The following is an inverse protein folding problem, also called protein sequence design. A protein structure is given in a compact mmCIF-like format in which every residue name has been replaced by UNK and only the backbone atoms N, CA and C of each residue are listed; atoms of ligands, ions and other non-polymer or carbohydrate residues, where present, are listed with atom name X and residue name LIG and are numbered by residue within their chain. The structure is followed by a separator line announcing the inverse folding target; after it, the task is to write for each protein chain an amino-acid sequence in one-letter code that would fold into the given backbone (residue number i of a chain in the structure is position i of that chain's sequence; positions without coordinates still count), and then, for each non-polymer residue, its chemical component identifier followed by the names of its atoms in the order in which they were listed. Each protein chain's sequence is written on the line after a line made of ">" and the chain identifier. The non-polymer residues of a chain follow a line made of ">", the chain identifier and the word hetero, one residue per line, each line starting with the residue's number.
data_IF_437743278641
#
_entry.id   IF_437743278641
#
_cell.length_a   1.000
_cell.length_b   1.000
_cell.length_c   1.000
_cell.angle_alpha   90.00
_cell.angle_beta   90.00
_cell.angle_gamma   90.00
#
_symmetry.space_group_name_H-M   'P 1'
#
loop_
_entity.id
_entity.type
_entity.pdbx_description
1 polymer ?
#
# COMPACT_ATOMS: atom_id res chain seq x y z
N UNK A 1 -16.06 10.68 12.36
CA UNK A 1 -15.62 9.85 13.21
C UNK A 1 -16.19 10.50 14.92
N UNK A 2 -15.91 10.05 16.34
CA UNK A 2 -15.96 10.27 17.38
C UNK A 2 -14.96 10.46 17.60
N UNK A 3 -14.31 11.41 18.54
CA UNK A 3 -12.92 12.01 19.13
C UNK A 3 -14.47 12.49 20.73
N UNK A 4 -13.27 12.50 21.87
CA UNK A 4 -13.64 12.91 23.12
C UNK A 4 -12.76 14.24 23.31
N UNK A 5 -13.47 15.19 24.13
CA UNK A 5 -12.83 16.54 24.57
C UNK A 5 -13.12 16.56 25.67
N UNK A 6 -11.96 16.60 26.19
CA UNK A 6 -11.91 17.08 28.06
C UNK A 6 -11.50 18.47 27.84
N UNK A 7 -12.49 19.76 27.90
CA UNK A 7 -12.35 20.71 28.21
C UNK A 7 -11.61 21.45 29.30
N UNK A 8 -11.44 21.00 30.71
CA UNK A 8 -11.15 21.12 31.96
C UNK A 8 -9.32 20.84 31.90
N UNK A 9 -9.06 19.70 31.79
CA UNK A 9 -7.75 19.07 31.54
C UNK A 9 -6.98 19.12 30.42
N UNK A 10 -7.74 19.67 29.13
CA UNK A 10 -7.50 19.79 27.88
C UNK A 10 -6.67 18.45 26.90
N UNK A 11 -7.46 17.70 27.62
CA UNK A 11 -7.00 16.27 26.73
C UNK A 11 -8.11 16.00 25.41
N UNK A 12 -7.77 15.76 24.27
CA UNK A 12 -8.41 15.12 23.40
C UNK A 12 -7.74 13.95 22.81
N UNK A 13 -9.13 12.99 22.57
CA UNK A 13 -9.13 11.78 22.39
C UNK A 13 -9.36 11.65 21.33
N UNK A 14 -8.23 10.84 20.35
CA UNK A 14 -8.54 11.13 18.91
C UNK A 14 -9.04 9.41 18.16
N UNK A 15 -9.19 8.84 19.00
CA UNK A 15 -9.56 7.18 18.82
C UNK A 15 -8.27 6.86 17.86
N UNK A 16 -8.96 5.94 16.37
CA UNK A 16 -7.82 5.74 15.17
C UNK A 16 -8.17 6.35 14.41
N UNK A 17 -8.06 7.79 14.76
CA UNK A 17 -8.12 8.51 13.73
C UNK A 17 -6.32 9.71 13.35
N UNK A 18 -5.41 9.39 14.65
CA UNK A 18 -4.22 9.72 15.20
C UNK A 18 -3.57 8.73 15.65
N UNK A 19 -2.44 8.29 14.93
CA UNK A 19 -1.04 7.38 15.53
C UNK A 19 0.14 7.76 15.27
N UNK A 20 0.86 7.06 15.92
CA UNK A 20 2.44 7.53 15.55
C UNK A 20 2.66 6.78 14.03
N UNK A 21 1.79 6.82 13.30
CA UNK A 21 1.82 7.00 11.33
C UNK A 21 1.59 7.29 10.59
N UNK A 22 1.78 7.59 8.99
CA UNK A 22 0.98 7.78 8.13
C UNK A 22 -0.58 6.48 7.87
N UNK A 23 -1.64 7.53 8.40
CA UNK A 23 -2.55 6.85 8.12
C UNK A 23 -2.84 5.69 7.32
N UNK A 24 -3.76 4.30 7.62
CA UNK A 24 -3.86 3.52 6.95
C UNK A 24 -5.31 3.79 6.38
N UNK A 25 -5.55 3.88 5.39
CA UNK A 25 -6.52 5.49 4.87
C UNK A 25 -7.07 3.85 3.93
N UNK A 26 -6.03 2.75 3.81
CA UNK A 26 -6.77 1.64 2.99
C UNK A 26 -5.94 0.27 3.88
N UNK A 27 -6.86 -0.44 4.51
CA UNK A 27 -6.03 -2.09 5.49
C UNK A 27 -6.16 -2.97 4.23
N UNK A 28 -5.00 -3.53 3.75
CA UNK A 28 -4.51 -4.44 2.50
C UNK A 28 -5.37 -5.77 2.93
N UNK A 29 -5.61 -5.78 4.01
CA UNK A 29 -6.36 -7.06 4.27
C UNK A 29 -8.04 -7.22 3.89
N UNK A 30 -8.36 -6.06 3.53
CA UNK A 30 -9.34 -6.21 2.69
C UNK A 30 -10.87 -5.43 3.80
N UNK A 31 -10.47 -4.09 3.05
CA UNK A 31 -11.94 -3.15 4.23
C UNK A 31 -12.66 -2.63 3.06
N UNK A 32 -13.93 -2.02 3.14
CA UNK A 32 -14.79 -0.79 2.25
C UNK A 32 -13.88 0.00 2.28
N UNK A 33 -14.30 0.98 1.24
CA UNK A 33 -13.72 2.24 1.21
C UNK A 33 -13.52 3.05 2.61
N UNK A 34 -12.68 3.63 2.96
CA UNK A 34 -13.06 4.64 4.02
C UNK A 34 -12.90 6.46 2.97
N UNK A 35 -13.86 6.93 3.82
CA UNK A 35 -13.89 8.93 2.97
C UNK A 35 -13.36 9.25 3.67
N UNK A 36 -11.98 9.44 2.75
CA UNK A 36 -10.15 10.34 3.17
C UNK A 36 -10.65 11.51 3.87
N UNK A 37 -11.90 12.52 3.11
CA UNK A 37 -12.15 13.52 2.84
C UNK A 37 -12.64 14.00 4.17
N UNK A 38 -13.64 12.92 4.67
CA UNK A 38 -14.51 13.25 6.41
C UNK A 38 -13.33 13.01 7.68
N UNK A 39 -12.28 11.83 7.05
CA UNK A 39 -11.23 11.65 7.85
C UNK A 39 -9.90 13.16 8.29
N UNK A 40 -9.59 13.41 7.06
CA UNK A 40 -8.67 14.78 7.26
C UNK A 40 -9.92 15.96 7.80
N UNK A 41 -11.00 16.19 7.47
CA UNK A 41 -11.49 16.59 8.17
C UNK A 41 -12.04 16.85 9.03
N UNK A 42 -12.10 15.65 9.96
CA UNK A 42 -12.26 15.42 11.47
C UNK A 42 -11.41 15.86 12.05
N UNK A 43 -10.02 15.44 11.40
CA UNK A 43 -8.68 15.97 12.48
C UNK A 43 -8.34 16.93 12.18
N UNK A 44 -8.37 17.72 11.21
CA UNK A 44 -8.63 19.71 10.59
C UNK A 44 -9.80 20.09 12.29
N UNK A 45 -10.42 19.30 12.47
CA UNK A 45 -11.26 19.42 13.36
C UNK A 45 -11.03 19.34 14.94
N UNK A 46 -10.25 18.62 14.67
CA UNK A 46 -9.95 17.93 16.43
C UNK A 46 -8.67 19.24 16.54
N UNK A 47 -7.81 19.87 15.54
CA UNK A 47 -6.59 20.68 15.95
C UNK A 47 -7.30 21.89 16.32
N UNK A 48 -8.62 22.26 15.96
CA UNK A 48 -9.54 23.17 16.76
C UNK A 48 -9.35 23.47 18.03
N UNK A 49 -9.19 22.46 18.74
CA UNK A 49 -9.10 22.58 20.35
C UNK A 49 -8.13 22.96 20.89
N UNK A 50 -6.70 22.68 20.21
CA UNK A 50 -5.74 23.10 21.10
C UNK A 50 -5.05 22.45 21.83
N UNK A 51 -5.30 20.92 22.06
CA UNK A 51 -5.17 20.43 22.94
C UNK A 51 -3.67 20.44 24.03
N UNK A 52 -3.83 20.27 24.82
CA UNK A 52 -2.22 20.27 25.78
C UNK A 52 -1.69 18.66 25.75
N UNK A 53 -2.83 17.59 25.63
CA UNK A 53 -2.63 16.21 25.43
C UNK A 53 -3.43 15.56 24.20
N UNK A 54 -3.06 14.95 23.49
CA UNK A 54 -3.21 14.14 22.57
C UNK A 54 -3.45 12.78 22.51
N UNK A 55 -4.49 11.90 22.53
CA UNK A 55 -4.37 10.64 23.17
C UNK A 55 -4.89 9.85 21.91
N UNK A 56 -4.02 9.06 21.18
CA UNK A 56 -4.49 8.20 20.05
C UNK A 56 -5.40 7.15 20.63
N UNK A 57 -5.72 6.37 19.95
CA UNK A 57 -6.13 5.03 19.94
C UNK A 57 -4.95 3.81 20.12
N UNK A 58 -3.79 4.10 19.65
CA UNK A 58 -3.00 3.40 19.81
C UNK A 58 -1.52 4.10 19.62
N UNK A 59 -0.76 3.90 19.94
CA UNK A 59 0.68 4.41 19.83
C UNK A 59 0.76 5.24 21.30
N UNK A 60 2.01 6.30 21.64
CA UNK A 60 2.03 6.56 23.16
C UNK A 60 1.43 7.97 22.72
N UNK A 61 0.85 8.98 23.59
CA UNK A 61 0.45 10.45 23.84
C UNK A 61 1.32 11.41 23.06
N UNK A 62 0.80 12.28 22.64
CA UNK A 62 1.83 13.72 22.73
C UNK A 62 1.27 14.90 23.23
N UNK A 63 1.93 15.27 24.32
CA UNK A 63 2.33 16.18 24.82
C UNK A 63 2.62 17.65 24.57
N UNK A 64 1.91 18.64 24.98
CA UNK A 64 2.15 20.19 24.71
C UNK A 64 1.21 20.57 23.65
N UNK A 65 0.90 21.27 24.17
CA UNK A 65 -0.21 22.01 23.31
C UNK A 65 0.50 22.48 21.70
N UNK A 66 1.55 23.25 21.28
CA UNK A 66 1.74 23.42 20.14
C UNK A 66 2.14 22.61 19.42
N UNK A 67 3.11 21.15 20.42
CA UNK A 67 2.90 19.87 19.36
C UNK A 67 2.03 19.44 18.97
N UNK A 68 0.91 18.96 19.45
CA UNK A 68 -0.33 18.17 19.69
C UNK A 68 -0.87 18.87 18.16
N UNK A 69 -1.15 20.59 18.33
CA UNK A 69 -1.89 20.73 17.55
C UNK A 69 -1.35 21.03 16.16
N UNK A 70 -0.34 21.08 16.20
CA UNK A 70 0.81 20.98 14.57
C UNK A 70 0.69 19.67 14.61
N UNK A 71 0.66 18.87 15.19
CA UNK A 71 0.72 17.50 14.50
C UNK A 71 -0.80 16.83 14.25
N UNK A 72 -1.92 17.69 14.89
CA UNK A 72 -3.25 17.58 14.10
C UNK A 72 -3.48 17.74 12.83
N UNK A 73 -2.72 18.99 12.88
CA UNK A 73 -3.02 19.62 11.14
C UNK A 73 -2.37 19.26 10.28
N UNK A 74 -0.84 18.64 10.71
CA UNK A 74 0.22 17.89 9.45
C UNK A 74 -0.36 17.13 9.22
N UNK A 75 -1.44 16.05 10.39
CA UNK A 75 -1.87 14.87 9.65
C UNK A 75 -3.17 15.12 8.80
N UNK A 76 -3.48 16.04 9.42
CA UNK A 76 -5.19 16.37 8.28
C UNK A 76 -4.71 16.51 6.47
N UNK A 77 -3.31 17.44 6.90
CA UNK A 77 -3.00 18.36 5.44
C UNK A 77 -2.44 17.10 4.55
N UNK A 78 -1.67 15.79 5.49
CA UNK A 78 -1.24 14.89 4.56
C UNK A 78 -2.30 14.02 4.21
N UNK A 79 -3.19 14.05 4.88
CA UNK A 79 -4.21 13.18 4.21
C UNK A 79 -4.96 14.34 2.86
N UNK A 80 -5.21 14.93 3.49
CA UNK A 80 -5.43 16.06 2.14
C UNK A 80 -4.83 16.23 1.29
N UNK A 81 -3.79 16.04 1.37
CA UNK A 81 -2.72 16.06 0.26
C UNK A 81 -2.69 15.13 -0.62
N UNK A 82 -2.65 14.05 -0.08
CA UNK A 82 -2.88 12.61 -0.92
C UNK A 82 -4.11 12.08 -1.80
N UNK A 83 -5.13 12.82 -1.07
CA UNK A 83 -6.33 12.85 -1.36
C UNK A 83 -6.34 13.99 -2.76
N UNK A 84 -6.35 15.11 -2.87
CA UNK A 84 -5.86 16.09 -3.77
C UNK A 84 -5.32 15.98 -4.89
N UNK A 85 -4.35 15.42 -4.50
CA UNK A 85 -3.20 15.17 -5.50
C UNK A 85 -4.10 13.82 -6.63
N UNK A 86 -4.67 12.54 -5.65
CA UNK A 86 -5.08 11.65 -6.54
C UNK A 86 -6.19 12.39 -7.49
N UNK A 87 -6.99 12.81 -6.83
CA UNK A 87 -8.22 13.45 -7.95
C UNK A 87 -7.41 14.06 -9.26
N UNK A 88 -6.57 15.23 -8.76
CA UNK A 88 -6.05 15.60 -9.70
C UNK A 88 -5.18 14.84 -11.03
N UNK A 89 -4.79 13.59 -10.25
CA UNK A 89 -4.56 12.29 -11.49
C UNK A 89 -5.73 11.65 -12.02
N UNK A 90 -6.54 11.41 -11.13
CA UNK A 90 -7.84 11.16 -11.83
C UNK A 90 -8.79 11.75 -12.82
N UNK A 91 -8.32 13.40 -12.53
CA UNK A 91 -9.04 14.36 -13.73
C UNK A 91 -7.93 14.65 -14.79
N UNK A 92 -6.73 13.97 -14.49
CA UNK A 92 -5.57 14.14 -15.84
C UNK A 92 -6.10 12.93 -17.03
N UNK A 93 -7.08 11.92 -16.73
CA UNK A 93 -6.79 10.64 -17.60
C UNK A 93 -5.93 9.54 -16.68
N UNK A 94 -5.40 9.70 -15.76
CA UNK A 94 -4.59 8.33 -15.11
C UNK A 94 -4.86 8.10 -14.48
N UNK A 95 -4.06 6.38 -14.91
CA UNK A 95 -4.76 4.69 -14.21
C UNK A 95 -4.24 4.86 -12.33
N UNK A 96 -4.73 4.11 -11.53
CA UNK A 96 -4.21 4.23 -10.22
C UNK A 96 -3.13 3.64 -10.38
N UNK A 97 -2.15 3.03 -11.07
CA UNK A 97 -1.07 2.62 -10.06
C UNK A 97 -0.25 3.99 -10.78
N UNK A 98 -0.35 4.21 -12.07
CA UNK A 98 0.94 5.86 -12.32
C UNK A 98 0.40 6.82 -11.24
N UNK A 99 -0.96 6.99 -10.64
CA UNK A 99 -1.15 8.06 -9.52
C UNK A 99 -0.56 7.50 -8.39
N UNK A 100 -0.72 6.28 -7.69
CA UNK A 100 -0.13 5.64 -6.75
C UNK A 100 2.36 6.10 -6.65
N UNK A 101 2.53 5.89 -8.39
CA UNK A 101 3.72 6.47 -8.03
C UNK A 101 4.08 7.87 -8.05
N UNK A 102 3.31 8.68 -8.44
CA UNK A 102 3.41 9.54 -8.99
C UNK A 102 3.18 10.94 -7.23
N UNK A 103 1.90 10.24 -6.56
CA UNK A 103 1.64 11.17 -5.51
C UNK A 103 2.55 11.10 -4.73
N UNK A 104 2.56 11.85 -3.69
CA UNK A 104 4.39 11.90 -2.58
C UNK A 104 3.72 13.10 -1.49
N UNK A 105 4.10 12.89 -0.47
CA UNK A 105 3.78 13.87 0.36
C UNK A 105 5.29 14.78 0.20
N UNK A 106 5.23 16.09 0.80
CA UNK A 106 6.82 17.29 0.79
C UNK A 106 7.96 16.18 1.65
N UNK A 107 8.99 16.62 1.28
CA UNK A 107 9.94 15.75 2.00
C UNK A 107 10.07 16.40 3.39
N UNK A 108 10.04 17.84 3.72
CA UNK A 108 10.09 17.59 5.33
C UNK A 108 8.31 16.93 5.81
N UNK A 109 7.93 16.20 5.61
CA UNK A 109 6.08 15.61 6.03
C UNK A 109 7.00 14.26 6.06
N UNK A 110 7.79 13.09 5.36
CA UNK A 110 8.14 11.91 5.38
C UNK A 110 9.02 11.59 6.79
N UNK A 111 9.78 12.76 7.25
CA UNK A 111 10.71 12.39 8.55
C UNK A 111 9.82 12.59 9.81
N UNK A 112 8.79 12.80 9.50
CA UNK A 112 7.24 13.25 10.67
C UNK A 112 7.38 12.02 11.45
N UNK A 113 7.45 11.58 12.73
CA UNK A 113 7.13 9.89 13.04
C UNK A 113 5.62 9.79 13.33
N UNK A 114 4.85 10.63 13.29
CA UNK A 114 3.20 10.43 12.49
C UNK A 114 3.21 10.70 11.43
N UNK A 115 3.82 10.92 9.92
CA UNK A 115 3.80 10.73 8.89
C UNK A 115 4.62 9.39 8.42
N UNK A 116 5.25 8.52 8.81
CA UNK A 116 6.31 7.68 8.51
C UNK A 116 5.16 6.88 8.26
N UNK A 117 5.65 6.26 6.76
CA UNK A 117 4.73 4.71 6.09
C UNK A 117 5.05 3.59 7.01
N UNK A 118 4.98 3.43 8.53
CA UNK A 118 5.03 2.13 9.18
C UNK A 118 4.13 1.60 9.09
N UNK A 119 2.61 2.00 8.75
CA UNK A 119 1.39 1.15 9.08
C UNK A 119 0.01 1.33 7.77
N UNK A 120 0.04 2.54 7.50
CA UNK A 120 -0.68 3.05 6.03
C UNK A 120 0.66 3.68 5.13
N UNK A 121 -0.01 3.34 3.91
CA UNK A 121 0.78 3.07 2.94
C UNK A 121 0.00 4.36 1.87
N UNK A 122 1.16 5.52 1.39
CA UNK A 122 0.38 6.82 0.26
C UNK A 122 0.02 5.76 -0.81
N UNK A 123 0.40 5.13 -1.43
CA UNK A 123 0.69 4.15 -2.84
C UNK A 123 -1.03 3.17 -2.63
N UNK A 124 -1.52 2.66 -1.20
CA UNK A 124 -2.45 1.99 -1.26
C UNK A 124 -3.63 3.26 -0.61
N UNK A 125 -3.29 3.98 -0.11
CA UNK A 125 -4.53 5.18 -0.26
C UNK A 125 -5.11 5.67 -1.46
N UNK A 126 -3.83 5.90 -2.58
CA UNK A 126 -3.73 6.36 -3.79
C UNK A 126 -5.35 5.61 -4.57
N UNK A 127 -5.00 4.14 -4.24
CA UNK A 127 -5.71 2.74 -5.38
C UNK A 127 -6.86 2.37 -4.67
N UNK A 128 -6.85 3.23 -3.38
CA UNK A 128 -8.66 2.49 -2.25
C UNK A 128 -9.12 4.16 -2.83
N UNK A 129 -8.33 5.43 -2.83
CA UNK A 129 -9.62 6.51 -3.31
C UNK A 129 -9.81 6.15 -4.39
N UNK A 130 -8.79 5.58 -5.65
CA UNK A 130 -9.43 5.51 -6.75
C UNK A 130 -10.55 4.79 -7.09
N UNK A 131 -10.24 3.80 -6.69
CA UNK A 131 -11.10 2.56 -6.42
C UNK A 131 -12.30 2.38 -5.64
N UNK A 132 -12.17 3.65 -4.58
CA UNK A 132 -13.46 4.00 -4.19
C UNK A 132 -14.66 4.79 -4.70
N UNK A 133 -13.67 5.50 -5.51
CA UNK A 133 -14.60 6.57 -6.12
C UNK A 133 -14.90 5.96 -7.89
N UNK A 134 -14.02 5.44 -8.30
CA UNK A 134 -14.44 4.99 -9.88
C UNK A 134 -14.37 3.59 -9.88
N UNK A 135 -14.44 2.53 -9.19
CA UNK A 135 -14.94 1.01 -9.06
C UNK A 135 -13.11 0.54 -9.58
N UNK A 136 -13.07 -0.61 -10.07
CA UNK A 136 -12.09 -1.65 -10.41
C UNK A 136 -11.38 -1.29 -11.61
N UNK A 137 -12.49 -0.42 -12.73
CA UNK A 137 -11.69 -0.16 -13.97
C UNK A 137 -11.31 0.88 -14.48
N UNK A 138 -10.07 0.54 -14.73
CA UNK A 138 -8.98 1.60 -14.49
C UNK A 138 -8.89 3.06 -15.63
N UNK A 139 -10.23 2.72 -16.68
CA UNK A 139 -10.53 3.49 -17.64
C UNK A 139 -9.50 2.93 -18.99
N UNK A 140 -8.64 1.99 -18.95
CA UNK A 140 -8.05 0.83 -20.01
C UNK A 140 -8.96 0.20 -20.42
N UNK A 141 -9.16 -0.28 -21.71
CA UNK A 141 -10.01 -1.58 -22.21
C UNK A 141 -9.21 -2.55 -22.00
N UNK A 142 -8.05 -2.60 -21.99
CA UNK A 142 -7.39 -4.03 -22.10
C UNK A 142 -7.77 -4.45 -20.32
N UNK A 143 -7.83 -3.87 -19.74
CA UNK A 143 -8.68 -4.19 -18.15
C UNK A 143 -9.90 -5.15 -18.27
N UNK A 144 -10.70 -4.40 -19.20
CA UNK A 144 -11.82 -5.06 -19.38
C UNK A 144 -12.44 -6.26 -19.73
N UNK A 145 -11.73 -6.85 -20.86
CA UNK A 145 -11.43 -8.57 -21.03
C UNK A 145 -9.91 -9.06 -21.08
N UNK A 146 -9.14 -8.98 -20.18
CA UNK A 146 -8.08 -9.48 -20.63
C UNK A 146 -7.76 -11.13 -20.56
N UNK A 147 -7.22 -11.37 -21.06
CA UNK A 147 -7.10 -13.00 -21.58
C UNK A 147 -6.70 -13.94 -20.08
N UNK A 148 -6.89 -14.87 -20.73
CA UNK A 148 -6.73 -16.18 -18.99
C UNK A 148 -5.48 -15.71 -18.78
N UNK A 149 -5.18 -15.86 -17.57
CA UNK A 149 -3.76 -15.84 -17.21
C UNK A 149 -2.57 -16.90 -17.96
N UNK A 150 -2.81 -18.19 -18.35
CA UNK A 150 -2.33 -19.25 -18.90
C UNK A 150 -1.81 -18.40 -20.28
N UNK A 151 -2.83 -17.77 -21.13
CA UNK A 151 -2.91 -17.71 -22.38
C UNK A 151 -1.78 -16.73 -22.45
N UNK A 152 -1.78 -15.77 -22.10
CA UNK A 152 -0.99 -14.27 -21.37
C UNK A 152 0.18 -14.94 -21.46
N UNK A 153 0.77 -15.58 -20.52
CA UNK A 153 2.00 -16.53 -20.18
C UNK A 153 2.55 -17.63 -21.13
N UNK A 154 1.81 -17.98 -22.05
CA UNK A 154 2.40 -18.42 -23.06
C UNK A 154 2.55 -17.45 -24.37
N UNK A 155 2.08 -16.51 -24.50
CA UNK A 155 2.70 -15.16 -25.47
C UNK A 155 4.01 -14.72 -25.06
N UNK A 156 3.66 -14.09 -23.69
CA UNK A 156 4.71 -13.87 -22.99
C UNK A 156 6.08 -14.69 -22.93
N UNK A 157 6.17 -15.98 -22.91
CA UNK A 157 6.91 -16.81 -22.83
C UNK A 157 7.51 -17.03 -24.64
N UNK A 158 7.12 -17.19 -25.72
CA UNK A 158 7.05 -16.62 -26.72
C UNK A 158 8.02 -15.34 -26.96
N UNK A 159 7.35 -14.37 -27.02
CA UNK A 159 8.02 -13.11 -26.62
C UNK A 159 9.59 -12.82 -26.23
N UNK A 160 9.80 -13.59 -24.95
CA UNK A 160 10.64 -13.63 -24.45
C UNK A 160 12.27 -14.69 -24.64
N UNK A 161 11.28 -15.66 -25.85
CA UNK A 161 12.26 -16.40 -26.82
C UNK A 161 11.83 -18.19 -26.06
N UNK A 162 10.81 -18.45 -25.63
CA UNK A 162 10.73 -20.22 -24.93
C UNK A 162 11.05 -19.88 -23.53
N UNK A 163 9.71 -20.53 -23.03
CA UNK A 163 9.85 -21.01 -21.51
C UNK A 163 11.37 -20.80 -20.64
N UNK A 164 11.99 -21.82 -21.38
CA UNK A 164 13.02 -21.81 -20.68
C UNK A 164 13.68 -20.45 -20.19
N UNK A 165 13.57 -19.79 -21.66
CA UNK A 165 14.33 -18.09 -21.85
C UNK A 165 13.84 -16.94 -21.15
N UNK A 166 11.98 -17.21 -20.63
CA UNK A 166 11.90 -16.29 -19.89
C UNK A 166 12.12 -17.12 -18.21
N UNK A 167 12.54 -18.03 -17.69
CA UNK A 167 12.65 -18.62 -16.62
C UNK A 167 13.90 -18.03 -16.49
N UNK A 168 15.30 -18.44 -17.60
CA UNK A 168 16.59 -17.57 -17.31
C UNK A 168 16.36 -16.09 -16.94
N UNK A 169 15.83 -15.23 -17.35
CA UNK A 169 15.37 -14.01 -17.28
C UNK A 169 15.17 -14.19 -15.91
N UNK A 170 14.19 -14.59 -15.49
CA UNK A 170 13.58 -14.45 -14.02
C UNK A 170 14.55 -14.54 -12.91
N UNK A 171 15.26 -15.91 -12.81
CA UNK A 171 16.36 -16.03 -12.38
C UNK A 171 17.51 -14.84 -12.38
N UNK A 172 17.75 -14.28 -13.91
CA UNK A 172 18.81 -13.17 -13.78
C UNK A 172 18.51 -11.94 -12.96
N UNK A 173 17.07 -11.59 -13.38
CA UNK A 173 16.44 -10.42 -12.62
C UNK A 173 16.18 -10.39 -10.86
N UNK A 174 15.92 -11.73 -10.37
CA UNK A 174 16.74 -11.66 -8.96
C UNK A 174 18.05 -11.84 -8.46
N UNK A 175 19.16 -12.35 -9.65
CA UNK A 175 20.21 -12.31 -9.31
C UNK A 175 20.87 -10.62 -9.30
N UNK A 176 20.38 -10.14 -10.14
CA UNK A 176 20.53 -8.45 -10.56
C UNK A 176 20.01 -7.24 -9.48
N UNK A 177 19.22 -8.07 -8.33
CA UNK A 177 18.61 -7.14 -7.10
C UNK A 177 16.88 -6.86 -7.86
N UNK A 178 17.01 -7.08 -8.47
CA UNK A 178 15.74 -6.42 -9.18
C UNK A 178 14.55 -7.40 -8.89
N UNK A 179 14.00 -7.61 -7.54
CA UNK A 179 13.46 -8.22 -6.42
C UNK A 179 11.99 -8.30 -6.98
N UNK A 180 11.11 -7.13 -7.07
CA UNK A 180 9.67 -7.00 -7.74
C UNK A 180 9.68 -7.04 -8.96
N UNK A 181 10.66 -6.88 -9.79
CA UNK A 181 10.66 -7.37 -11.28
C UNK A 181 10.72 -9.28 -11.21
N UNK A 182 11.65 -9.87 -10.84
CA UNK A 182 11.44 -11.38 -10.42
C UNK A 182 10.62 -11.20 -9.95
N UNK A 183 9.89 -10.68 -8.92
CA UNK A 183 8.14 -11.48 -8.32
C UNK A 183 7.47 -11.62 -9.18
N UNK A 184 7.06 -10.26 -10.09
CA UNK A 184 5.92 -9.81 -11.44
C UNK A 184 6.21 -11.37 -11.94
N UNK A 185 7.59 -11.54 -12.75
CA UNK A 185 8.03 -12.80 -13.66
C UNK A 185 7.38 -14.11 -13.51
N UNK A 186 7.82 -14.20 -11.74
CA UNK A 186 7.13 -15.34 -11.42
C UNK A 186 5.61 -15.91 -11.57
N UNK A 187 4.61 -14.39 -11.47
CA UNK A 187 3.17 -14.66 -11.91
C UNK A 187 2.83 -14.95 -13.01
N UNK A 188 3.74 -14.50 -14.27
CA UNK A 188 3.48 -15.11 -15.38
C UNK A 188 3.86 -17.26 -15.75
N UNK A 189 5.39 -17.28 -14.87
CA UNK A 189 6.07 -18.36 -14.86
C UNK A 189 4.97 -19.56 -14.48
N UNK A 190 4.47 -19.40 -13.04
CA UNK A 190 3.79 -20.21 -12.28
C UNK A 190 2.19 -21.19 -13.19
N UNK A 191 2.00 -20.20 -14.93
CA UNK A 191 1.39 -20.97 -15.79
C UNK A 191 1.70 -21.68 -16.44
N UNK A 192 2.83 -21.91 -16.83
CA UNK A 192 3.40 -22.53 -17.75
C UNK A 192 4.06 -24.01 -17.97
N UNK A 193 3.59 -24.96 -16.39
CA UNK A 193 4.19 -25.62 -16.68
C UNK A 193 3.73 -26.07 -15.35
N UNK A 194 4.27 -27.52 -14.65
CA UNK A 194 4.38 -28.49 -13.20
C UNK A 194 6.07 -27.82 -13.17
N UNK A 195 6.86 -28.04 -14.09
CA UNK A 195 8.46 -27.64 -13.32
C UNK A 195 8.49 -26.07 -13.27
N UNK A 196 7.64 -25.36 -14.48
CA UNK A 196 7.65 -23.96 -14.14
C UNK A 196 6.81 -23.69 -13.11
N UNK A 197 5.96 -23.88 -12.42
CA UNK A 197 5.74 -23.72 -11.23
C UNK A 197 6.23 -24.24 -10.11
N UNK A 198 6.91 -24.69 -9.88
CA UNK A 198 7.95 -25.32 -8.93
C UNK A 198 9.35 -24.01 -8.98
N UNK A 199 9.68 -23.97 -10.17
CA UNK A 199 10.79 -23.27 -10.24
C UNK A 199 10.29 -21.95 -9.66
N UNK A 200 9.38 -21.02 -10.62
CA UNK A 200 8.55 -20.11 -10.15
C UNK A 200 8.30 -20.14 -8.72
N UNK A 201 8.11 -20.89 -7.60
CA UNK A 201 7.66 -20.97 -6.61
C UNK A 201 8.83 -20.73 -5.70
N UNK A 202 10.18 -21.03 -6.08
CA UNK A 202 11.28 -21.02 -5.59
C UNK A 202 11.87 -19.63 -5.27
N UNK A 203 11.79 -19.24 -6.89
CA UNK A 203 12.01 -17.52 -7.14
C UNK A 203 11.07 -16.38 -6.42
N UNK A 204 9.74 -16.49 -6.30
CA UNK A 204 8.89 -15.90 -6.16
C UNK A 204 8.97 -15.88 -3.91
N UNK A 205 9.18 -17.51 -3.45
CA UNK A 205 9.81 -17.13 -1.94
C UNK A 205 10.97 -16.44 -1.95
N UNK A 206 11.78 -16.40 -2.74
CA UNK A 206 13.22 -15.56 -2.18
C UNK A 206 13.15 -14.33 -2.58
N UNK A 207 12.06 -14.07 -3.92
CA UNK A 207 12.16 -12.50 -3.96
C UNK A 207 11.07 -11.88 -3.02
N UNK A 208 10.11 -12.38 -2.68
CA UNK A 208 9.27 -12.19 -0.86
C UNK A 208 10.04 -11.48 0.17
N UNK A 209 11.10 -12.53 0.67
CA UNK A 209 11.88 -12.11 1.77
C UNK A 209 12.56 -10.96 1.18
N UNK A 210 13.44 -11.41 0.72
CA UNK A 210 14.62 -10.20 -0.02
C UNK A 210 13.38 -8.05 -0.19
N UNK A 211 12.27 -8.38 -0.90
CA UNK A 211 11.48 -7.42 -0.22
C UNK A 211 10.77 -6.70 0.59
N UNK A 212 10.65 -8.09 1.49
CA UNK A 212 10.60 -8.22 3.07
C UNK A 212 11.69 -7.52 4.20
N UNK A 213 13.00 -7.90 3.20
CA UNK A 213 13.77 -7.24 4.28
C UNK A 213 14.23 -5.52 3.70
N UNK A 214 13.66 -5.33 3.10
CA UNK A 214 13.91 -3.69 2.49
C UNK A 214 12.42 -2.77 2.96
N UNK A 215 11.65 -3.38 3.55
CA UNK A 215 10.50 -3.15 3.46
C UNK A 215 10.08 -2.38 4.88
N UNK A 216 10.00 -1.13 5.12
CA UNK A 216 10.00 -0.60 6.55
C UNK A 216 8.25 -0.70 6.97
N UNK A 217 7.24 -1.22 6.07
CA UNK A 217 5.95 -1.13 5.95
C UNK A 217 5.26 -2.14 6.81
N UNK A 218 4.87 -2.52 8.33
CA UNK A 218 4.99 -3.56 8.87
C UNK A 218 3.84 -4.45 8.08
N UNK A 219 2.81 -3.85 7.80
CA UNK A 219 1.95 -4.74 7.04
C UNK A 219 2.66 -5.49 5.73
N UNK A 220 3.27 -4.36 5.18
CA UNK A 220 3.69 -5.26 3.29
C UNK A 220 4.64 -5.66 4.03
N UNK A 221 5.61 -5.99 4.67
CA UNK A 221 6.79 -6.71 5.49
C UNK A 221 6.17 -7.81 5.63
N UNK A 222 4.93 -8.17 6.71
CA UNK A 222 4.51 -8.92 6.84
C UNK A 222 3.97 -9.85 6.11
N UNK A 223 2.91 -9.47 5.26
CA UNK A 223 2.33 -9.95 4.04
C UNK A 223 3.39 -10.81 2.94
N UNK A 224 4.32 -10.35 2.74
CA UNK A 224 5.46 -10.39 1.65
C UNK A 224 5.91 -12.09 2.60
N UNK A 225 6.20 -11.78 3.70
CA UNK A 225 6.50 -13.14 4.96
C UNK A 225 5.54 -14.28 4.98
N UNK A 226 4.38 -13.62 5.46
CA UNK A 226 3.70 -14.55 5.84
C UNK A 226 3.19 -15.55 4.19
N UNK A 227 2.97 -14.67 2.87
CA UNK A 227 2.78 -15.08 2.01
C UNK A 227 4.23 -16.06 0.88
N UNK A 228 5.04 -15.98 1.54
CA UNK A 228 6.47 -17.15 1.10
C UNK A 228 6.84 -17.89 2.55
N UNK A 229 5.69 -18.02 3.48
CA UNK A 229 6.28 -19.02 4.49
C UNK A 229 4.75 -20.16 4.22
N UNK A 230 3.72 -19.61 3.54
CA UNK A 230 2.69 -20.69 2.73
C UNK A 230 2.79 -21.13 1.86
N UNK A 231 3.59 -20.59 0.87
CA UNK A 231 4.02 -21.05 -0.35
C UNK A 231 5.28 -22.31 0.08
N UNK A 232 6.39 -21.77 0.99
CA UNK A 232 7.20 -22.86 0.97
C UNK A 232 6.64 -24.15 2.27
N UNK A 233 5.82 -23.73 2.63
CA UNK A 233 4.88 -25.43 3.11
C UNK A 233 3.78 -25.72 2.38
N UNK A 234 3.70 -25.36 1.53
CA UNK A 234 2.71 -26.16 0.71
C UNK A 234 1.12 -25.90 0.56
N UNK A 235 0.80 -24.67 1.90
CA UNK A 235 -0.55 -24.53 2.15
C UNK A 235 -1.56 -23.71 1.22
N UNK A 236 -0.62 -22.86 0.33
CA UNK A 236 -1.75 -22.28 -0.65
C UNK A 236 -1.35 -23.56 -1.85
N UNK A 237 -2.64 -23.72 -2.53
CA UNK A 237 -2.94 -24.33 -3.83
C UNK A 237 -3.93 -23.66 -4.51
N UNK A 238 -4.39 -23.76 -5.88
CA UNK A 238 -3.99 -24.17 -7.29
C UNK A 238 -3.61 -23.07 -8.22
N UNK A 239 -2.22 -22.56 -8.25
CA UNK A 239 -2.10 -21.45 -8.74
C UNK A 239 -1.88 -20.22 -8.61
N UNK A 240 -1.52 -20.12 -7.34
CA UNK A 240 -1.56 -19.25 -6.08
C UNK A 240 -1.85 -17.84 -6.44
N UNK A 241 -2.72 -17.67 -5.23
CA UNK A 241 -3.53 -16.24 -4.83
C UNK A 241 -3.02 -16.00 -3.55
#
# INVERSE_FOLDING_TARGET
>A
ALFVWLPEERVLFAGDNFYHAFPNLYAIRGTGYRNVLNWSTSVARMATFEPDHLVGGHTSPLSGRELATIALREYSEAIRAVYDQTIRGINLGKGPDLIAHEVKLAANAVNKPYLIEFYGSISHAVRAIYSGLLGWYDGNPVSLNRLHPRDEAEKVARLAGGIKKLERKTRAAMKAGEFQWALELTDSLKWLGKAERESAREIKIAALRALASQEYNAPNRNYYLSYANELESGKLDDIWF
#
